data_IF_388607480849
#
_entry.id   IF_388607480849
#
_cell.length_a   1.000
_cell.length_b   1.000
_cell.length_c   1.000
_cell.angle_alpha   90.00
_cell.angle_beta   90.00
_cell.angle_gamma   90.00
#
_symmetry.space_group_name_H-M   'P 1'
#
loop_
_entity.id
_entity.type
_entity.pdbx_description
1 polymer ?
#
# COMPACT_ATOMS: atom_id res chain seq x y z
N UNK A 1 -28.71 -33.02 30.13
CA UNK A 1 -27.05 -32.66 30.06
C UNK A 1 -26.88 -31.75 29.03
N UNK A 2 -25.95 -31.23 29.52
CA UNK A 2 -25.08 -30.05 28.21
C UNK A 2 -24.82 -30.20 26.72
N UNK A 3 -25.25 -29.69 25.60
CA UNK A 3 -24.30 -28.52 26.23
C UNK A 3 -24.76 -27.28 24.67
N UNK A 4 -24.49 -26.12 25.11
CA UNK A 4 -25.15 -24.66 24.35
C UNK A 4 -23.71 -24.81 23.69
N UNK A 5 -23.71 -24.63 22.44
CA UNK A 5 -23.00 -24.13 21.27
C UNK A 5 -23.61 -22.57 20.69
N UNK A 6 -23.66 -21.65 21.04
CA UNK A 6 -24.24 -20.13 21.03
C UNK A 6 -22.88 -19.74 20.44
N UNK A 7 -22.71 -19.55 19.36
CA UNK A 7 -21.68 -18.78 18.74
C UNK A 7 -22.02 -17.10 18.48
N UNK A 8 -21.44 -16.82 19.91
CA UNK A 8 -21.50 -15.45 20.03
C UNK A 8 -20.20 -15.39 19.87
N UNK A 9 -20.02 -14.65 18.87
CA UNK A 9 -18.81 -13.88 17.93
C UNK A 9 -18.88 -12.28 17.45
N UNK A 10 -19.50 -11.55 17.88
CA UNK A 10 -19.26 -10.14 17.61
C UNK A 10 -19.11 -9.66 16.13
N UNK A 11 -20.35 -8.96 15.94
CA UNK A 11 -20.69 -7.04 15.59
C UNK A 11 -19.19 -7.02 14.95
N UNK A 12 -18.71 -7.04 14.05
CA UNK A 12 -17.60 -5.92 13.20
C UNK A 12 -18.24 -4.96 11.97
N UNK A 13 -19.61 -4.65 11.99
CA UNK A 13 -19.92 -4.11 11.20
C UNK A 13 -19.39 -2.13 11.37
N UNK A 14 -18.73 -2.14 12.14
CA UNK A 14 -18.21 -0.43 12.21
C UNK A 14 -17.11 -0.12 11.39
N UNK A 15 -17.62 0.59 10.21
CA UNK A 15 -16.90 1.12 9.08
C UNK A 15 -15.60 1.92 9.68
N UNK A 16 -14.21 1.30 8.77
CA UNK A 16 -13.25 1.68 8.54
C UNK A 16 -12.70 1.68 7.22
N UNK A 17 -12.49 2.65 6.98
CA UNK A 17 -12.34 3.18 5.65
C UNK A 17 -10.95 2.33 4.84
N UNK A 18 -11.06 1.42 4.27
CA UNK A 18 -9.75 0.48 3.84
C UNK A 18 -8.87 1.28 2.89
N UNK A 19 -8.37 2.08 3.36
CA UNK A 19 -7.52 3.39 2.58
C UNK A 19 -7.13 2.58 1.49
N UNK A 20 -7.75 2.06 0.48
CA UNK A 20 -7.01 1.88 -0.90
C UNK A 20 -5.78 2.55 -1.44
N UNK A 21 -4.45 2.24 -1.15
CA UNK A 21 -3.31 2.63 -1.90
C UNK A 21 -3.23 3.03 -2.90
N UNK A 22 -3.88 1.81 -3.93
CA UNK A 22 -3.79 2.03 -5.37
C UNK A 22 -4.54 2.78 -5.97
N UNK A 23 -6.10 3.10 -5.15
CA UNK A 23 -6.92 3.93 -5.56
C UNK A 23 -6.70 5.21 -5.56
N UNK A 24 -5.97 5.66 -4.36
CA UNK A 24 -5.15 6.92 -3.73
C UNK A 24 -4.42 7.96 -5.06
N UNK A 25 -3.54 6.40 -5.65
CA UNK A 25 -2.30 6.75 -6.08
C UNK A 25 -2.75 7.06 -8.12
N UNK A 26 -3.94 5.99 -8.39
CA UNK A 26 -4.32 5.67 -9.67
C UNK A 26 -5.35 7.39 -9.92
N UNK A 27 -6.25 7.64 -9.00
CA UNK A 27 -6.39 9.12 -8.42
C UNK A 27 -6.24 10.79 -8.84
N UNK A 28 -4.73 10.38 -8.75
CA UNK A 28 -3.80 11.40 -8.51
C UNK A 28 -2.93 11.34 -10.34
N UNK A 29 -3.20 10.56 -10.85
CA UNK A 29 -3.05 10.15 -11.81
C UNK A 29 -1.75 9.16 -12.20
N UNK A 30 -1.17 8.70 -11.05
CA UNK A 30 -0.20 8.18 -11.10
C UNK A 30 0.17 6.74 -11.68
N UNK A 31 1.22 5.97 -12.29
CA UNK A 31 1.35 4.88 -12.47
C UNK A 31 1.66 4.30 -11.26
N UNK A 32 0.89 3.10 -10.99
CA UNK A 32 1.34 2.47 -9.71
C UNK A 32 1.28 0.70 -10.40
N UNK A 33 2.49 0.06 -10.09
CA UNK A 33 2.88 -1.51 -10.69
C UNK A 33 2.55 -2.16 -8.83
N UNK A 34 1.82 -2.88 -8.84
CA UNK A 34 1.48 -3.93 -7.68
C UNK A 34 1.90 -5.25 -8.36
N UNK A 35 3.18 -5.18 -7.56
CA UNK A 35 3.89 -6.33 -7.19
C UNK A 35 3.85 -7.41 -5.90
N UNK A 36 3.00 -7.38 -5.20
CA UNK A 36 2.28 -8.38 -4.15
C UNK A 36 2.27 -8.92 -4.40
N UNK A 37 1.15 -9.68 -5.57
CA UNK A 37 0.81 -11.13 -5.60
C UNK A 37 2.07 -11.61 -6.02
N UNK A 38 3.57 -11.23 -6.34
CA UNK A 38 4.17 -12.16 -6.80
C UNK A 38 5.78 -12.26 -5.54
N UNK A 39 5.24 -11.75 -4.25
CA UNK A 39 6.39 -11.55 -2.98
C UNK A 39 6.48 -10.38 -3.26
N UNK A 40 6.44 -9.02 -4.22
CA UNK A 40 7.08 -8.43 -4.22
C UNK A 40 6.47 -7.12 -3.24
N UNK A 41 6.70 -6.02 -4.19
CA UNK A 41 6.57 -4.57 -3.07
C UNK A 41 4.98 -3.69 -4.44
N UNK A 42 4.67 -3.20 -3.82
CA UNK A 42 3.80 -1.64 -4.52
C UNK A 42 4.96 -1.02 -5.05
N UNK A 43 4.92 -0.61 -6.56
CA UNK A 43 5.89 0.25 -7.23
C UNK A 43 4.89 1.71 -7.65
N UNK A 44 5.04 3.11 -7.64
CA UNK A 44 4.76 3.85 -8.17
C UNK A 44 5.65 4.53 -8.63
N UNK A 45 6.01 4.50 -10.24
CA UNK A 45 6.32 5.43 -11.22
C UNK A 45 5.97 7.05 -10.63
N UNK A 46 7.34 7.69 -10.64
CA UNK A 46 7.93 8.91 -10.66
C UNK A 46 8.54 9.34 -9.78
N UNK A 47 8.99 10.72 -9.95
CA UNK A 47 10.39 11.28 -8.96
C UNK A 47 9.78 12.00 -8.03
N UNK A 48 10.44 13.26 -7.62
CA UNK A 48 10.49 14.34 -6.58
C UNK A 48 8.51 14.80 -6.33
N UNK A 49 7.83 14.65 -7.32
CA UNK A 49 6.28 14.66 -7.47
C UNK A 49 5.83 14.16 -7.04
N UNK A 50 6.31 13.07 -6.55
CA UNK A 50 5.64 12.19 -5.64
C UNK A 50 6.19 12.49 -3.98
N UNK A 51 7.08 12.94 -3.60
CA UNK A 51 7.40 13.08 -2.13
C UNK A 51 6.07 13.89 -1.60
N UNK A 52 5.29 14.23 -1.85
CA UNK A 52 4.23 15.18 -1.21
C UNK A 52 3.19 13.72 -0.34
N UNK A 53 2.85 13.18 -1.87
CA UNK A 53 2.31 12.12 -1.65
C UNK A 53 2.89 11.03 -0.81
N UNK A 54 4.06 10.57 -0.97
CA UNK A 54 4.44 9.86 0.05
C UNK A 54 4.70 10.02 1.36
N UNK A 55 4.83 11.58 1.96
CA UNK A 55 4.83 11.86 3.06
C UNK A 55 3.62 11.79 3.63
N UNK A 56 2.74 12.08 2.66
CA UNK A 56 1.05 11.54 3.63
C UNK A 56 1.20 9.77 3.72
N UNK A 57 1.32 9.42 2.95
CA UNK A 57 0.92 7.55 2.75
C UNK A 57 2.42 7.36 4.51
N UNK A 58 3.59 8.12 4.49
CA UNK A 58 4.13 7.99 5.93
C UNK A 58 3.53 8.13 6.75
N UNK A 59 2.30 9.60 6.95
CA UNK A 59 1.94 9.87 8.50
C UNK A 59 0.80 8.55 8.29
N UNK A 60 0.26 7.90 7.77
CA UNK A 60 -0.77 6.82 7.62
C UNK A 60 0.52 5.43 8.20
N UNK A 61 1.59 5.43 8.01
CA UNK A 61 2.70 4.12 8.73
C UNK A 61 2.82 3.78 7.78
N UNK A 62 2.58 3.90 6.30
CA UNK A 62 3.10 3.47 5.13
C UNK A 62 4.41 4.02 4.62
N UNK A 63 5.44 3.27 4.67
CA UNK A 63 6.59 3.94 3.98
C UNK A 63 7.21 3.16 2.76
N UNK A 64 7.51 4.04 2.12
CA UNK A 64 8.21 4.24 0.46
C UNK A 64 9.85 4.45 0.63
N UNK A 65 10.56 4.04 -0.25
CA UNK A 65 11.64 3.97 -0.58
C UNK A 65 12.09 4.68 -1.87
N UNK A 66 12.90 5.52 -2.19
CA UNK A 66 13.05 6.12 -3.42
C UNK A 66 14.09 5.39 -4.42
N UNK A 67 14.00 4.71 -5.39
CA UNK A 67 14.75 4.13 -6.52
C UNK A 67 14.79 5.22 -7.35
N UNK A 68 15.71 5.87 -7.33
CA UNK A 68 16.13 7.01 -8.28
C UNK A 68 16.50 6.00 -9.82
N UNK A 69 16.83 5.17 -9.83
CA UNK A 69 17.03 4.47 -11.06
C UNK A 69 16.16 3.44 -11.45
N UNK A 70 15.12 3.45 -11.07
CA UNK A 70 14.13 2.87 -10.74
C UNK A 70 14.55 0.81 -10.53
N UNK A 71 13.88 -0.15 -11.23
CA UNK A 71 13.96 -1.04 -11.33
C UNK A 71 13.66 -2.07 -12.67
N UNK A 72 13.81 -3.11 -13.25
CA UNK A 72 13.57 -3.24 -14.60
C UNK A 72 12.02 -3.07 -14.35
N UNK A 73 11.50 -3.60 -13.13
CA UNK A 73 9.72 -3.23 -13.23
C UNK A 73 9.51 -1.75 -13.91
N UNK A 74 10.39 -1.09 -13.89
CA UNK A 74 9.48 0.54 -13.83
C UNK A 74 10.59 1.22 -15.23
N UNK A 75 11.14 0.18 -16.05
CA UNK A 75 12.11 0.06 -17.29
C UNK A 75 12.97 0.94 -16.56
N UNK A 76 13.37 1.36 -15.86
CA UNK A 76 14.57 2.35 -15.44
C UNK A 76 14.47 3.47 -14.76
N UNK A 77 12.85 3.94 -15.05
CA UNK A 77 12.70 4.78 -14.62
C UNK A 77 12.11 5.75 -12.99
N UNK A 78 12.74 6.55 -12.68
CA UNK A 78 12.96 6.66 -11.24
C UNK A 78 11.56 6.19 -10.87
N UNK A 79 11.09 5.56 -9.71
CA UNK A 79 9.81 4.76 -9.27
C UNK A 79 10.33 5.33 -7.24
N UNK A 80 8.79 4.49 -6.43
CA UNK A 80 9.13 4.65 -5.06
C UNK A 80 8.28 3.32 -4.74
N UNK A 81 8.94 2.41 -4.12
CA UNK A 81 8.54 0.99 -3.33
C UNK A 81 8.08 0.81 -2.03
N UNK A 82 6.81 0.61 -2.04
CA UNK A 82 6.31 0.62 -0.61
C UNK A 82 7.64 -0.73 0.46
N UNK A 83 8.06 -0.24 1.50
CA UNK A 83 9.27 -1.04 2.04
C UNK A 83 8.18 -1.64 3.26
N UNK A 84 8.14 -3.22 3.27
CA UNK A 84 7.00 -3.43 4.10
C UNK A 84 7.90 -4.00 5.20
N UNK A 85 8.37 -2.76 6.46
CA UNK A 85 8.36 -2.91 7.78
C UNK A 85 7.64 -3.51 8.19
N UNK A 86 8.18 -4.94 8.44
CA UNK A 86 7.66 -6.05 9.57
C UNK A 86 8.84 -5.37 10.72
N UNK A 87 8.06 -4.80 12.19
CA UNK A 87 8.59 -5.17 13.47
C UNK A 87 8.70 -6.31 13.76
#
# INVERSE_FOLDING_TARGET
>A
VSQQHTFNTSNQGNKNGTFNLITFLCEKGLTVIDKRASGGAIWVVGGSELFPIIKELATKGIRFSFAKNGSQSTQNKPAWYTVSTVE
#
